data_IF_224597881790
#
_entry.id   IF_224597881790
#
_cell.length_a   1.000
_cell.length_b   1.000
_cell.length_c   1.000
_cell.angle_alpha   90.00
_cell.angle_beta   90.00
_cell.angle_gamma   90.00
#
_symmetry.space_group_name_H-M   'P 1'
#
loop_
_entity.id
_entity.type
_entity.pdbx_description
1 polymer ?
#
# COMPACT_ATOMS: atom_id res chain seq x y z
N UNK A 1 13.54 17.79 69.74
CA UNK A 1 13.17 17.72 68.63
C UNK A 1 12.55 17.14 68.61
N UNK A 2 11.34 17.47 68.09
CA UNK A 2 9.89 17.20 68.79
C UNK A 2 9.21 16.06 67.31
N UNK A 3 8.37 15.39 67.96
CA UNK A 3 7.36 14.43 67.50
C UNK A 3 6.49 15.21 66.49
N UNK A 4 5.90 16.63 66.66
CA UNK A 4 5.01 17.38 65.87
C UNK A 4 6.10 18.07 64.56
N UNK A 5 7.23 17.58 64.57
CA UNK A 5 7.60 18.06 63.18
C UNK A 5 8.15 17.04 62.44
N UNK A 6 8.30 15.87 62.99
CA UNK A 6 7.81 14.62 61.66
C UNK A 6 6.96 14.44 61.30
N UNK A 7 5.93 15.10 61.96
CA UNK A 7 4.45 14.38 61.49
C UNK A 7 4.07 15.70 60.41
N UNK A 8 4.50 16.87 60.53
CA UNK A 8 4.33 17.86 59.59
C UNK A 8 4.63 17.51 57.87
N UNK A 9 5.91 17.12 58.56
CA UNK A 9 7.18 16.47 57.37
C UNK A 9 6.15 15.37 56.41
N UNK A 10 5.79 14.32 57.12
CA UNK A 10 5.54 13.09 56.85
C UNK A 10 4.29 13.81 55.95
N UNK A 11 3.49 14.56 56.36
CA UNK A 11 2.03 15.12 55.59
C UNK A 11 2.19 15.80 54.20
N UNK A 12 3.52 16.42 54.48
CA UNK A 12 3.69 17.21 52.85
C UNK A 12 4.22 16.57 52.22
N UNK A 13 5.11 15.39 52.53
CA UNK A 13 5.93 14.17 51.93
C UNK A 13 4.62 13.39 50.94
N UNK A 14 3.85 13.01 52.21
CA UNK A 14 1.85 12.21 51.48
C UNK A 14 1.15 13.16 50.45
N UNK A 15 1.39 14.74 50.53
CA UNK A 15 0.88 15.63 49.54
C UNK A 15 1.18 15.33 48.36
N UNK A 16 2.53 15.62 48.26
CA UNK A 16 3.39 15.59 47.08
C UNK A 16 3.27 14.05 46.17
N UNK A 17 3.54 12.66 46.95
CA UNK A 17 3.28 11.92 46.50
C UNK A 17 1.34 11.64 45.65
N UNK A 18 0.81 12.18 46.38
CA UNK A 18 -0.96 12.08 45.92
C UNK A 18 -0.59 13.23 44.76
N UNK A 19 -0.51 14.27 44.69
CA UNK A 19 -0.27 15.26 43.13
C UNK A 19 0.37 14.21 42.28
N UNK A 20 1.58 13.83 42.40
CA UNK A 20 2.34 13.04 41.43
C UNK A 20 1.73 11.79 41.02
N UNK A 21 0.68 11.01 41.80
CA UNK A 21 -0.48 10.77 41.00
C UNK A 21 -1.28 10.33 40.34
N UNK A 22 -2.29 11.60 40.63
CA UNK A 22 -3.03 12.19 39.98
C UNK A 22 -2.74 12.81 38.82
N UNK A 23 -1.38 12.91 38.53
CA UNK A 23 -0.74 13.97 37.16
C UNK A 23 -0.60 12.48 36.15
N UNK A 24 0.22 11.61 36.83
CA UNK A 24 -0.20 9.89 35.88
C UNK A 24 -1.31 9.52 35.34
N UNK A 25 -2.21 9.31 36.22
CA UNK A 25 -3.49 9.34 36.07
C UNK A 25 -3.91 10.00 35.17
N UNK A 26 -4.06 11.11 35.35
CA UNK A 26 -4.31 12.54 34.00
C UNK A 26 -3.63 12.02 33.04
N UNK A 27 -2.59 11.30 32.69
CA UNK A 27 -1.90 11.48 31.17
C UNK A 27 -2.28 10.48 31.11
N UNK A 28 -2.45 8.91 32.36
CA UNK A 28 -2.57 7.78 31.40
C UNK A 28 -4.58 7.85 30.87
N UNK A 29 -4.96 8.55 31.22
CA UNK A 29 -6.53 8.82 30.43
C UNK A 29 -6.78 9.57 29.46
N UNK A 30 -5.95 10.68 29.07
CA UNK A 30 -5.14 11.27 27.83
C UNK A 30 -4.43 9.89 26.78
N UNK A 31 -3.86 9.77 27.47
CA UNK A 31 -3.60 8.29 26.16
C UNK A 31 -4.61 7.37 25.76
N UNK A 32 -5.10 6.72 27.42
CA UNK A 32 -6.55 6.08 26.50
C UNK A 32 -7.14 6.17 26.03
N UNK A 33 -7.81 8.32 25.96
CA UNK A 33 -8.61 8.77 24.86
C UNK A 33 -8.11 8.88 23.74
N UNK A 34 -7.07 9.12 23.48
CA UNK A 34 -6.17 8.96 22.38
C UNK A 34 -6.07 7.54 21.29
N UNK A 35 -6.18 6.51 22.08
CA UNK A 35 -6.09 5.52 21.41
C UNK A 35 -7.34 5.16 20.85
N UNK A 36 -8.24 5.41 21.98
CA UNK A 36 -9.50 4.79 21.47
C UNK A 36 -9.95 6.15 19.99
N UNK A 37 -9.93 6.62 20.17
CA UNK A 37 -9.91 7.67 18.67
C UNK A 37 -9.36 6.87 17.58
N UNK A 38 -8.54 6.69 18.21
CA UNK A 38 -6.97 5.97 16.94
C UNK A 38 -7.93 4.80 16.43
N UNK A 39 -8.07 3.90 17.54
CA UNK A 39 -8.96 2.65 17.11
C UNK A 39 -10.03 3.11 16.32
N UNK A 40 -10.83 4.07 16.63
CA UNK A 40 -11.93 3.79 16.33
C UNK A 40 -12.61 4.28 14.69
N UNK A 41 -11.06 5.78 14.43
CA UNK A 41 -10.73 5.77 13.09
C UNK A 41 -9.52 5.85 12.36
N UNK A 42 -9.16 4.61 12.44
CA UNK A 42 -7.70 4.01 11.84
C UNK A 42 -8.17 4.00 10.54
N UNK A 43 -8.92 2.99 10.23
CA UNK A 43 -9.19 2.82 9.14
C UNK A 43 -9.68 3.70 7.85
N UNK A 44 -10.41 4.71 8.35
CA UNK A 44 -10.85 5.99 7.31
C UNK A 44 -9.54 7.11 7.54
N UNK A 45 -8.58 7.11 8.61
CA UNK A 45 -7.21 7.79 8.41
C UNK A 45 -6.27 7.44 6.72
N UNK A 46 -6.14 5.73 7.42
CA UNK A 46 -5.27 5.29 6.32
C UNK A 46 -5.86 5.07 4.91
N UNK A 47 -6.90 4.76 4.52
CA UNK A 47 -7.84 4.50 3.69
C UNK A 47 -8.04 5.79 2.80
N UNK A 48 -8.34 7.41 3.62
CA UNK A 48 -8.34 9.24 3.16
C UNK A 48 -7.13 9.03 2.12
N UNK A 49 -5.45 8.71 3.00
CA UNK A 49 -4.39 8.80 2.80
C UNK A 49 -3.80 8.33 1.43
N UNK A 50 -4.55 7.12 1.69
CA UNK A 50 -3.74 6.05 0.52
C UNK A 50 -5.05 6.44 -1.07
N UNK A 51 -6.46 6.73 -0.38
CA UNK A 51 -6.82 6.93 -1.68
C UNK A 51 -6.19 8.51 -2.53
N UNK A 52 -5.80 9.89 -1.36
CA UNK A 52 -5.45 10.41 -1.94
C UNK A 52 -3.75 10.29 -2.84
N UNK A 53 -3.26 9.34 -2.19
CA UNK A 53 -1.91 8.95 -2.63
C UNK A 53 -2.18 8.28 -4.18
N UNK A 54 -3.01 7.29 -4.33
CA UNK A 54 -3.32 6.60 -5.33
C UNK A 54 -4.64 7.37 -6.91
N UNK A 55 -5.28 8.68 -6.21
CA UNK A 55 -5.95 9.14 -7.29
C UNK A 55 -5.46 9.72 -8.28
N UNK A 56 -5.53 10.02 -9.31
CA UNK A 56 -4.98 10.37 -10.98
C UNK A 56 -5.13 12.02 -10.57
N UNK A 57 -4.57 12.24 -9.57
CA UNK A 57 -4.64 13.77 -9.61
C UNK A 57 -2.93 14.38 -9.76
N UNK A 58 -2.82 15.16 -10.79
CA UNK A 58 -1.08 15.82 -11.05
C UNK A 58 -0.39 15.55 -9.36
N UNK A 59 -0.60 16.13 -8.81
CA UNK A 59 0.60 16.07 -7.50
C UNK A 59 0.50 14.73 -6.53
N UNK A 60 -0.17 13.79 -7.11
CA UNK A 60 -0.33 12.01 -6.42
C UNK A 60 1.02 10.91 -7.20
N UNK A 61 1.38 10.49 -6.51
CA UNK A 61 2.43 9.22 -6.82
C UNK A 61 1.66 8.24 -7.50
N UNK A 62 0.08 8.30 -7.58
CA UNK A 62 -0.48 7.63 -8.40
C UNK A 62 -0.74 8.10 -9.92
N UNK A 63 -0.93 9.30 -9.91
CA UNK A 63 -0.89 9.78 -11.41
C UNK A 63 0.53 9.98 -12.25
N UNK A 64 1.41 10.34 -11.51
CA UNK A 64 3.00 9.81 -11.93
C UNK A 64 3.09 8.17 -12.33
N UNK A 65 2.47 7.51 -11.45
CA UNK A 65 3.15 6.20 -12.01
C UNK A 65 2.24 5.62 -12.61
N UNK A 66 1.04 6.63 -13.19
CA UNK A 66 0.47 6.05 -14.00
C UNK A 66 0.52 6.62 -15.20
N UNK A 67 0.60 7.70 -15.66
CA UNK A 67 1.74 8.50 -16.61
C UNK A 67 3.01 8.05 -16.82
N UNK A 68 3.70 7.79 -16.31
CA UNK A 68 5.20 7.06 -16.82
C UNK A 68 5.57 5.52 -15.68
N UNK A 69 4.98 4.46 -16.00
CA UNK A 69 5.49 3.33 -15.17
C UNK A 69 6.35 3.16 -14.69
N UNK A 70 7.06 2.70 -13.59
CA UNK A 70 8.70 2.49 -13.25
C UNK A 70 9.31 1.29 -13.48
N UNK A 71 8.06 0.38 -14.30
CA UNK A 71 8.60 -1.01 -14.73
C UNK A 71 8.36 -1.27 -15.64
N UNK A 72 9.65 -1.61 -16.42
CA UNK A 72 9.73 -2.38 -17.72
C UNK A 72 8.90 -3.32 -17.96
N UNK A 73 7.98 -3.47 -18.66
CA UNK A 73 6.77 -4.42 -19.30
C UNK A 73 7.67 -5.10 -20.95
N UNK A 74 7.93 -6.58 -20.91
CA UNK A 74 8.30 -7.08 -22.14
C UNK A 74 6.76 -7.79 -22.42
N UNK A 75 7.25 -8.14 -23.59
CA UNK A 75 5.91 -8.55 -23.86
C UNK A 75 6.59 -9.84 -25.23
N UNK A 76 6.49 -11.17 -24.83
CA UNK A 76 6.56 -12.19 -25.89
C UNK A 76 5.82 -12.78 -26.83
N UNK A 77 5.94 -12.16 -28.05
CA UNK A 77 4.95 -13.52 -28.72
C UNK A 77 5.62 -14.62 -29.21
N UNK A 78 4.71 -15.47 -29.55
CA UNK A 78 4.99 -16.84 -30.27
C UNK A 78 4.20 -17.72 -31.07
N UNK A 79 4.84 -17.32 -32.53
CA UNK A 79 3.73 -18.00 -33.62
C UNK A 79 3.72 -19.57 -33.79
N UNK A 80 2.79 -19.91 -34.22
CA UNK A 80 2.64 -20.97 -34.79
C UNK A 80 3.13 -21.49 -36.54
N UNK A 81 3.84 -22.16 -36.79
CA UNK A 81 4.34 -22.67 -38.03
C UNK A 81 3.69 -23.08 -38.65
N UNK A 82 3.25 -23.30 -39.77
CA UNK A 82 2.14 -24.46 -40.26
C UNK A 82 3.72 -25.53 -41.23
N UNK A 83 2.94 -26.85 -40.92
CA UNK A 83 4.30 -27.62 -41.32
C UNK A 83 3.44 -28.40 -42.47
N UNK A 84 1.73 -28.59 -42.38
CA UNK A 84 1.28 -29.45 -43.75
C UNK A 84 0.30 -28.05 -44.48
N UNK A 85 0.94 -27.22 -45.16
CA UNK A 85 0.20 -25.93 -45.44
C UNK A 85 -0.51 -26.56 -47.69
N UNK A 86 0.60 -27.22 -47.47
CA UNK A 86 -0.29 -28.03 -49.50
C UNK A 86 -1.58 -29.01 -48.85
N UNK A 87 -1.44 -29.54 -48.10
CA UNK A 87 -2.34 -31.00 -47.64
C UNK A 87 -3.56 -30.32 -47.01
N UNK A 88 -3.54 -28.94 -46.61
CA UNK A 88 -4.77 -27.95 -45.96
C UNK A 88 -5.41 -27.24 -47.33
N UNK A 89 -4.56 -26.57 -48.02
CA UNK A 89 -5.53 -26.18 -49.39
C UNK A 89 -5.78 -27.44 -50.25
N UNK A 90 -5.46 -27.88 -49.90
CA UNK A 90 -5.61 -29.36 -51.15
C UNK A 90 -7.09 -30.14 -50.50
N UNK A 91 -7.34 -30.32 -49.33
CA UNK A 91 -8.44 -31.56 -48.57
C UNK A 91 -8.57 -30.65 -47.59
N UNK A 92 -9.28 -28.90 -47.32
CA UNK A 92 -9.68 -28.25 -46.13
C UNK A 92 -10.32 -29.15 -45.13
N UNK A 93 -11.38 -29.78 -45.66
CA UNK A 93 -12.56 -30.52 -44.84
C UNK A 93 -12.16 -31.54 -44.25
N UNK A 94 -10.90 -31.94 -44.33
CA UNK A 94 -10.54 -33.49 -43.45
C UNK A 94 -9.30 -33.39 -43.18
N UNK A 95 -8.19 -32.36 -43.85
CA UNK A 95 -7.00 -32.31 -43.14
C UNK A 95 -7.13 -31.69 -41.97
N UNK A 96 -6.16 -31.86 -40.96
CA UNK A 96 -5.92 -31.50 -39.19
C UNK A 96 -4.47 -30.58 -39.83
N UNK A 97 -4.77 -29.12 -39.35
CA UNK A 97 -3.33 -28.51 -39.40
C UNK A 97 -2.27 -28.79 -38.43
N UNK A 98 -1.36 -29.15 -39.13
CA UNK A 98 0.19 -29.41 -37.67
C UNK A 98 0.72 -27.92 -37.69
N UNK A 99 1.32 -28.17 -36.57
CA UNK A 99 1.94 -26.51 -35.98
C UNK A 99 2.90 -26.83 -35.62
N UNK A 100 4.38 -26.07 -35.75
CA UNK A 100 5.10 -25.93 -34.52
C UNK A 100 5.10 -24.64 -33.94
N UNK A 101 5.12 -24.47 -32.43
CA UNK A 101 5.79 -23.06 -32.09
C UNK A 101 6.79 -22.93 -32.00
N UNK A 102 7.39 -21.21 -32.97
CA UNK A 102 8.39 -20.74 -33.03
C UNK A 102 8.49 -20.12 -31.77
N UNK A 103 10.02 -19.94 -31.36
CA UNK A 103 11.25 -18.93 -30.18
C UNK A 103 10.19 -17.80 -29.84
N UNK A 104 10.31 -17.31 -28.89
CA UNK A 104 8.98 -16.03 -28.34
C UNK A 104 10.65 -14.67 -28.84
N UNK A 105 9.28 -14.03 -29.45
CA UNK A 105 10.14 -12.92 -30.09
C UNK A 105 9.26 -11.35 -28.91
N UNK A 106 10.37 -11.02 -28.30
CA UNK A 106 10.03 -10.51 -27.09
C UNK A 106 10.17 -9.10 -27.48
N UNK A 107 9.81 -7.92 -27.51
CA UNK A 107 9.53 -6.48 -27.39
C UNK A 107 9.86 -5.64 -25.62
N UNK A 108 10.53 -5.04 -25.75
CA UNK A 108 9.96 -3.70 -24.67
C UNK A 108 8.66 -2.65 -25.01
N UNK A 109 8.28 -2.43 -24.35
CA UNK A 109 6.90 -1.56 -24.39
C UNK A 109 7.06 -0.70 -23.58
N UNK A 110 7.07 0.55 -24.06
CA UNK A 110 6.90 1.86 -23.02
C UNK A 110 5.82 2.26 -23.47
N UNK A 111 5.16 2.63 -22.10
CA UNK A 111 3.86 2.31 -21.67
C UNK A 111 3.27 4.31 -21.18
N UNK A 112 4.43 5.08 -21.29
CA UNK A 112 3.73 6.66 -21.10
C UNK A 112 2.86 7.15 -21.90
N UNK A 113 2.25 7.60 -21.11
CA UNK A 113 0.70 8.79 -21.43
C UNK A 113 1.27 9.55 -22.05
N UNK A 114 0.43 9.96 -23.22
CA UNK A 114 0.67 11.07 -23.71
C UNK A 114 -0.16 11.54 -24.14
N UNK A 115 -0.49 13.19 -23.76
CA UNK A 115 -1.63 14.16 -24.42
C UNK A 115 -2.94 13.78 -23.11
N UNK A 116 -2.47 13.93 -21.95
CA UNK A 116 -3.30 13.48 -20.93
C UNK A 116 -3.83 15.32 -20.61
N UNK A 117 -5.65 14.84 -20.79
CA UNK A 117 -5.79 16.52 -20.37
C UNK A 117 -6.82 16.42 -19.12
#
# INVERSE_FOLDING_TARGET
MDANDKKSSNKQQNKKTIIRIIIEVIIAIIILIITIILYIYWEKLIINSVLKEIALKPDSTGYKTWLNPPTTITRAYRLFNVTNPMEIVTNPATTTINVQETRPYSYLLSLTKQNVQ
#
